data_IF_099965983781
#
_entry.id   IF_099965983781
#
_cell.length_a   1.000
_cell.length_b   1.000
_cell.length_c   1.000
_cell.angle_alpha   90.00
_cell.angle_beta   90.00
_cell.angle_gamma   90.00
#
_symmetry.space_group_name_H-M   'P 1'
#
loop_
_entity.id
_entity.type
_entity.pdbx_description
1 polymer ?
#
# COMPACT_ATOMS: atom_id res chain seq x y z
N UNK A 1 -3.60 9.53 26.46
CA UNK A 1 -2.48 10.41 25.19
C UNK A 1 -3.35 10.63 24.01
N UNK A 2 -3.58 11.96 24.00
CA UNK A 2 -3.73 12.26 22.41
C UNK A 2 -2.30 12.53 21.38
N UNK A 3 -2.60 11.41 20.34
CA UNK A 3 -1.54 11.08 19.46
C UNK A 3 -1.16 12.32 18.92
N UNK A 4 0.02 12.91 19.28
CA UNK A 4 0.34 14.27 19.24
C UNK A 4 1.08 14.54 17.37
N UNK A 5 1.28 13.10 16.62
CA UNK A 5 1.55 12.66 15.37
C UNK A 5 0.21 12.75 14.49
N UNK A 6 -0.56 13.64 14.67
CA UNK A 6 -2.05 13.13 13.88
C UNK A 6 -1.92 13.46 12.23
N UNK A 7 -0.89 13.57 11.54
CA UNK A 7 -0.63 13.89 10.47
C UNK A 7 0.68 13.00 10.03
N UNK A 8 1.51 12.44 10.97
CA UNK A 8 2.62 11.58 10.49
C UNK A 8 1.73 9.93 10.34
N UNK A 9 2.26 9.19 9.89
CA UNK A 9 2.42 7.62 9.59
C UNK A 9 3.43 7.53 9.75
N UNK A 10 3.93 6.48 11.15
CA UNK A 10 5.30 6.27 11.71
C UNK A 10 5.25 4.98 10.58
N UNK A 11 6.61 5.06 9.86
CA UNK A 11 7.14 3.23 9.15
C UNK A 11 8.03 3.12 9.80
N UNK A 12 8.41 1.44 9.93
CA UNK A 12 9.30 0.80 10.54
C UNK A 12 10.86 0.81 9.77
N UNK A 13 11.54 0.74 10.10
CA UNK A 13 12.88 0.62 8.88
C UNK A 13 12.49 -0.11 7.44
N UNK A 14 11.92 -1.81 8.30
CA UNK A 14 11.77 -2.62 7.00
C UNK A 14 10.62 -2.17 5.92
N UNK A 15 9.74 -1.39 6.73
CA UNK A 15 8.64 -1.17 6.03
C UNK A 15 9.33 0.26 4.64
N UNK A 16 10.21 0.61 5.35
CA UNK A 16 11.11 1.55 4.12
C UNK A 16 12.17 0.76 3.26
N UNK A 17 12.97 0.12 3.72
CA UNK A 17 13.53 -1.15 2.55
C UNK A 17 12.47 -2.01 1.47
N UNK A 18 11.44 -2.14 2.34
CA UNK A 18 10.20 -3.01 1.02
C UNK A 18 9.64 -1.73 0.12
N UNK A 19 9.78 -0.73 0.75
CA UNK A 19 8.98 0.16 -0.30
C UNK A 19 10.34 0.65 -1.37
N UNK A 20 11.25 0.81 -0.76
CA UNK A 20 12.18 0.85 -1.74
C UNK A 20 13.10 -0.07 -2.93
N UNK A 21 12.39 -1.31 -2.28
CA UNK A 21 13.16 -2.71 -3.24
C UNK A 21 11.36 -2.57 -4.47
N UNK A 22 10.54 -2.30 -3.79
CA UNK A 22 9.19 -2.21 -4.91
C UNK A 22 9.39 -1.13 -5.70
N UNK A 23 9.75 -0.13 -5.48
CA UNK A 23 10.54 0.96 -6.20
C UNK A 23 11.71 0.73 -7.30
N UNK A 24 12.25 -0.28 -6.95
CA UNK A 24 13.24 -0.71 -8.44
C UNK A 24 12.63 -2.11 -8.86
N UNK A 25 11.69 -2.92 -8.49
CA UNK A 25 11.04 -3.75 -9.16
C UNK A 25 10.32 -3.96 -9.87
N UNK A 26 8.72 -2.82 -9.59
CA UNK A 26 7.65 -2.61 -9.67
C UNK A 26 7.44 -1.44 -9.19
N UNK A 27 7.38 -0.18 -9.84
CA UNK A 27 6.92 0.93 -9.33
C UNK A 27 5.22 1.22 -9.33
N UNK A 28 4.71 0.26 -9.82
CA UNK A 28 3.38 -0.03 -9.54
C UNK A 28 2.53 -0.22 -8.36
N UNK A 29 3.46 -1.30 -8.21
CA UNK A 29 2.85 -2.07 -6.73
C UNK A 29 3.21 -1.41 -5.80
N UNK A 30 4.01 -0.56 -5.98
CA UNK A 30 4.83 0.39 -4.70
C UNK A 30 3.85 1.17 -4.41
N UNK A 31 2.99 1.49 -5.79
CA UNK A 31 2.01 2.93 -5.54
C UNK A 31 0.77 1.70 -4.50
N UNK A 32 0.28 1.22 -5.39
CA UNK A 32 -0.57 0.26 -4.65
C UNK A 32 -0.04 -0.28 -3.14
N UNK A 33 0.68 -0.41 -2.91
CA UNK A 33 1.70 -0.88 -1.46
C UNK A 33 1.45 -0.13 -0.40
N UNK A 34 1.24 1.18 -0.89
CA UNK A 34 1.69 2.54 -0.17
C UNK A 34 0.25 2.94 0.08
N UNK A 35 -0.47 2.94 -0.74
CA UNK A 35 -2.26 3.39 -0.47
C UNK A 35 -2.81 2.80 1.09
N UNK A 36 -2.53 0.81 0.65
CA UNK A 36 -2.66 -0.09 1.55
C UNK A 36 -2.36 -0.02 3.05
N UNK A 37 -0.60 0.66 3.10
CA UNK A 37 -0.12 1.01 4.16
C UNK A 37 -0.44 1.98 4.83
N UNK A 38 -1.09 3.27 4.08
CA UNK A 38 -1.65 4.46 5.00
C UNK A 38 -2.97 4.04 5.39
N UNK A 39 -3.64 3.27 4.88
CA UNK A 39 -5.19 2.62 5.43
C UNK A 39 -5.44 1.59 6.44
N UNK A 40 -4.00 1.14 6.70
CA UNK A 40 -4.46 -0.11 7.67
C UNK A 40 -4.83 0.40 8.95
N UNK A 41 -5.70 -0.62 9.44
CA UNK A 41 -6.34 -0.61 10.77
C UNK A 41 -5.30 -0.70 11.81
N UNK A 42 -5.20 0.01 12.97
CA UNK A 42 -3.72 0.48 13.95
C UNK A 42 -4.09 -0.95 14.38
N UNK A 43 -5.39 -1.23 14.96
CA UNK A 43 -6.08 -2.20 16.11
C UNK A 43 -6.12 -3.50 15.53
N UNK A 44 -6.25 -3.74 14.09
CA UNK A 44 -6.36 -5.33 13.58
C UNK A 44 -5.55 -5.49 12.52
N UNK A 45 -4.59 -3.93 12.18
CA UNK A 45 -3.36 -4.42 10.83
C UNK A 45 -3.93 -4.90 9.75
N UNK A 46 -5.05 -4.48 9.40
CA UNK A 46 -5.54 -5.02 7.78
C UNK A 46 -6.53 -3.73 6.96
N UNK A 47 -6.51 -4.20 6.48
CA UNK A 47 -7.39 -3.15 5.11
C UNK A 47 -7.92 -4.26 3.83
N UNK A 48 -9.22 -3.87 3.33
CA UNK A 48 -9.90 -4.12 2.78
C UNK A 48 -10.62 -3.07 1.91
N UNK A 49 -10.06 -3.13 0.73
CA UNK A 49 -10.68 -2.47 -0.36
C UNK A 49 -11.61 -2.82 -1.58
N UNK A 50 -12.11 -2.33 -2.46
CA UNK A 50 -12.94 -2.71 -3.81
C UNK A 50 -12.20 -2.69 -4.73
N UNK A 51 -12.26 -3.73 -5.70
CA UNK A 51 -10.65 -3.66 -7.15
C UNK A 51 -10.96 -2.14 -7.92
N UNK A 52 -12.33 -1.66 -8.11
CA UNK A 52 -12.50 -0.67 -8.82
C UNK A 52 -12.25 -0.22 -8.14
N UNK A 53 -12.56 0.74 -6.70
CA UNK A 53 -12.20 1.37 -6.00
C UNK A 53 -10.65 1.87 -6.09
N UNK A 54 -9.98 1.04 -6.05
CA UNK A 54 -8.58 1.07 -5.96
C UNK A 54 -7.99 1.67 -7.86
N UNK A 55 -8.66 0.73 -8.58
CA UNK A 55 -8.34 1.17 -9.66
C UNK A 55 -8.65 2.31 -10.14
N UNK A 56 -10.04 3.14 -10.37
CA UNK A 56 -10.10 4.39 -9.72
C UNK A 56 -9.49 5.59 -9.38
N UNK A 57 -9.05 5.46 -7.77
CA UNK A 57 -8.23 6.03 -6.99
C UNK A 57 -6.84 5.44 -7.55
N UNK A 58 -6.19 5.03 -8.23
CA UNK A 58 -4.77 5.15 -8.59
C UNK A 58 -5.15 5.40 -9.98
N UNK A 59 -5.45 5.86 -10.62
CA UNK A 59 -6.70 6.28 -12.27
C UNK A 59 -5.63 4.81 -13.20
N UNK A 60 -5.68 3.17 -12.96
CA UNK A 60 -5.44 2.39 -13.69
C UNK A 60 -7.20 1.57 -14.02
N UNK A 61 -6.07 0.68 -14.66
CA UNK A 61 -7.24 -0.75 -14.56
C UNK A 61 -7.49 -1.86 -13.65
N UNK A 62 -9.05 -2.33 -13.19
CA UNK A 62 -8.60 -3.22 -12.52
C UNK A 62 -7.88 -4.66 -12.37
N UNK A 63 -7.64 -4.96 -13.72
CA UNK A 63 -6.40 -5.80 -14.65
C UNK A 63 -5.19 -5.82 -13.89
N UNK A 64 -4.55 -4.29 -13.67
CA UNK A 64 -3.44 -3.38 -13.31
C UNK A 64 -3.48 -3.83 -11.83
N UNK A 65 -4.67 -3.55 -11.23
CA UNK A 65 -4.70 -3.87 -9.51
C UNK A 65 -4.39 -4.93 -9.64
N UNK A 66 -5.30 -6.15 -10.11
CA UNK A 66 -5.08 -7.46 -9.79
C UNK A 66 -3.38 -7.70 -10.41
N UNK A 67 -2.85 -7.49 -11.13
CA UNK A 67 -1.29 -8.02 -11.59
C UNK A 67 -0.55 -7.43 -10.33
N UNK A 68 -0.56 -6.45 -9.92
CA UNK A 68 -0.41 -5.57 -8.80
C UNK A 68 -0.21 -6.59 -7.61
N UNK A 69 -1.14 -6.89 -7.09
CA UNK A 69 -1.65 -7.90 -5.81
C UNK A 69 -0.86 -9.30 -6.58
N UNK A 70 -1.27 -9.84 -7.50
CA UNK A 70 -0.19 -10.90 -7.46
C UNK A 70 1.39 -10.89 -7.05
N UNK A 71 1.83 -9.95 -7.93
CA UNK A 71 3.17 -9.76 -7.44
C UNK A 71 3.80 -9.41 -6.29
N UNK A 72 2.85 -8.68 -5.70
CA UNK A 72 3.08 -8.46 -4.26
C UNK A 72 2.51 -9.26 -3.12
N UNK A 73 1.73 -10.35 -3.36
CA UNK A 73 1.66 -11.80 -2.87
C UNK A 73 3.22 -12.94 -2.88
N UNK A 74 3.81 -12.62 -4.26
CA UNK A 74 4.82 -13.47 -4.88
C UNK A 74 6.23 -12.53 -3.92
N UNK A 75 6.25 -11.37 -3.70
CA UNK A 75 7.34 -11.10 -3.08
C UNK A 75 6.99 -10.95 -1.64
#
# INVERSE_FOLDING_TARGET
EERKNTNFTQTYPKGWERIRNLIQSNPGAARLYSVLSEHIDGTCGAVVADQQFLADQLSVTTRTIRNWVSFLEEN
#
